data_IF_110188230768
#
_entry.id   IF_110188230768
#
_cell.length_a   1.000
_cell.length_b   1.000
_cell.length_c   1.000
_cell.angle_alpha   90.00
_cell.angle_beta   90.00
_cell.angle_gamma   90.00
#
_symmetry.space_group_name_H-M   'P 1'
#
loop_
_entity.id
_entity.type
_entity.pdbx_description
1 polymer ?
#
# COMPACT_ATOMS: atom_id res chain seq x y z
N UNK A 1 -2.44 -9.57 4.97
CA UNK A 1 -2.24 -8.16 4.81
C UNK A 1 -1.40 -7.50 5.66
N UNK A 2 0.18 -8.44 6.69
CA UNK A 2 0.63 -7.57 7.47
C UNK A 2 1.66 -7.16 7.10
N UNK A 3 1.62 -5.93 6.25
CA UNK A 3 2.48 -4.80 5.68
C UNK A 3 2.40 -3.83 5.60
N UNK A 4 1.49 -3.41 5.93
CA UNK A 4 0.91 -2.09 6.09
C UNK A 4 1.02 -0.73 6.71
N UNK A 5 2.47 -1.33 7.66
CA UNK A 5 3.07 -0.14 8.33
C UNK A 5 4.03 0.51 7.18
N UNK A 6 3.87 2.00 7.50
CA UNK A 6 4.98 2.86 6.92
C UNK A 6 5.69 3.67 7.73
N UNK A 7 6.69 3.00 8.25
CA UNK A 7 7.60 3.27 9.20
C UNK A 7 9.11 4.15 9.02
N UNK A 8 8.48 4.35 7.56
CA UNK A 8 9.55 5.38 6.93
C UNK A 8 8.92 6.59 6.02
N UNK A 9 9.05 8.07 5.61
CA UNK A 9 8.68 8.58 4.81
C UNK A 9 8.48 8.21 3.20
N UNK A 10 9.43 7.52 2.99
CA UNK A 10 9.29 6.63 1.41
C UNK A 10 8.33 5.76 1.69
N UNK A 11 8.11 4.86 2.39
CA UNK A 11 7.40 3.85 2.71
C UNK A 11 6.13 4.55 3.03
N UNK A 12 6.09 5.62 3.63
CA UNK A 12 4.92 6.17 3.54
C UNK A 12 4.30 6.81 2.57
N UNK A 13 5.11 7.50 1.61
CA UNK A 13 4.78 7.80 0.15
C UNK A 13 4.20 6.84 -0.62
N UNK A 14 4.76 6.16 -0.69
CA UNK A 14 4.14 4.51 -1.16
C UNK A 14 3.46 4.25 -0.93
N UNK A 15 2.38 4.21 0.57
CA UNK A 15 1.25 3.99 1.16
C UNK A 15 0.05 4.77 0.38
N UNK A 16 0.32 6.15 0.44
CA UNK A 16 -0.15 7.17 0.02
C UNK A 16 -0.47 7.10 -1.65
N UNK A 17 -0.11 6.92 -2.26
CA UNK A 17 0.25 6.79 -3.78
C UNK A 17 -0.56 5.71 -4.09
N UNK A 18 -1.60 4.68 -3.64
CA UNK A 18 -1.82 4.16 -3.68
C UNK A 18 -3.56 3.55 -2.93
N UNK A 19 -3.39 4.18 -1.41
CA UNK A 19 -4.67 4.58 -0.99
C UNK A 19 -5.73 5.49 -1.10
N UNK A 20 -5.20 6.95 -1.79
CA UNK A 20 -6.25 7.73 -1.89
C UNK A 20 -6.20 8.83 -0.61
N UNK A 21 -5.37 8.41 0.28
CA UNK A 21 -5.99 9.42 1.40
C UNK A 21 -6.17 10.65 1.37
N UNK A 22 -6.04 11.22 0.70
CA UNK A 22 -6.00 12.81 0.69
C UNK A 22 -5.45 13.75 1.59
N UNK A 23 -4.10 13.22 1.89
CA UNK A 23 -2.88 13.91 2.51
C UNK A 23 -1.97 14.53 1.46
N UNK A 24 -1.55 15.90 1.94
CA UNK A 24 -0.91 17.21 1.37
C UNK A 24 0.03 16.77 1.19
N UNK A 25 0.49 16.53 2.60
CA UNK A 25 2.15 15.89 3.17
C UNK A 25 2.40 15.41 4.06
N UNK A 26 3.32 14.52 4.40
CA UNK A 26 3.38 13.93 5.69
C UNK A 26 5.16 13.73 5.67
N UNK A 27 5.58 13.94 7.16
CA UNK A 27 6.63 13.07 7.64
C UNK A 27 6.37 12.64 9.14
N UNK A 28 7.56 11.35 9.26
CA UNK A 28 7.83 10.36 11.07
C UNK A 28 8.55 12.05 11.55
N UNK A 29 7.97 12.66 12.31
CA UNK A 29 8.72 13.31 13.42
C UNK A 29 9.55 12.48 13.97
N UNK A 30 9.52 11.68 14.65
CA UNK A 30 10.48 10.67 15.45
C UNK A 30 9.63 9.51 15.70
N UNK A 31 10.81 8.25 16.07
CA UNK A 31 10.64 6.91 15.63
C UNK A 31 11.18 6.32 17.07
N UNK A 32 9.95 5.61 17.96
CA UNK A 32 10.71 5.22 19.14
C UNK A 32 10.48 3.52 19.37
N UNK A 33 9.71 3.50 18.23
CA UNK A 33 9.69 1.64 17.82
C UNK A 33 9.73 1.59 16.44
N UNK A 34 10.75 0.73 16.07
CA UNK A 34 10.58 0.67 14.84
C UNK A 34 10.03 -1.08 14.60
N UNK A 35 9.87 -1.76 13.57
CA UNK A 35 9.60 -3.03 12.87
C UNK A 35 10.98 -3.68 13.14
N UNK A 36 11.14 -5.04 13.62
CA UNK A 36 11.99 -5.87 13.11
C UNK A 36 11.39 -7.64 12.78
N UNK A 37 12.52 -8.19 12.39
CA UNK A 37 12.17 -9.66 12.35
C UNK A 37 11.48 -10.50 13.11
N UNK A 38 11.27 -10.20 14.05
CA UNK A 38 10.64 -11.11 15.26
C UNK A 38 8.99 -10.71 15.10
N UNK A 39 9.01 -8.78 15.06
CA UNK A 39 7.86 -8.32 14.87
C UNK A 39 7.73 -7.04 14.27
N UNK A 40 7.28 -7.89 12.73
CA UNK A 40 7.84 -6.76 11.42
C UNK A 40 6.23 -5.96 11.54
N UNK A 41 5.37 -5.61 12.44
CA UNK A 41 4.12 -4.93 12.30
C UNK A 41 4.45 -3.76 13.25
N UNK A 42 5.09 -3.98 14.43
CA UNK A 42 5.31 -3.14 15.63
C UNK A 42 5.75 -1.75 15.33
N UNK A 43 5.43 -0.83 15.45
CA UNK A 43 5.53 0.52 15.35
C UNK A 43 5.23 1.66 16.54
N UNK A 44 6.24 2.52 16.91
CA UNK A 44 5.97 3.38 17.60
C UNK A 44 6.40 4.60 17.13
N UNK A 45 5.48 5.58 16.64
CA UNK A 45 6.19 6.65 16.11
C UNK A 45 5.28 8.27 16.57
N UNK A 46 5.64 8.94 16.38
CA UNK A 46 5.39 10.61 16.71
C UNK A 46 5.19 11.18 14.24
N UNK A 47 4.04 11.17 14.04
CA UNK A 47 3.79 11.39 12.78
C UNK A 47 3.02 12.93 12.48
N UNK A 48 3.65 14.02 11.66
CA UNK A 48 2.69 15.17 11.53
C UNK A 48 2.66 14.84 10.17
N UNK A 49 1.19 15.26 9.98
CA UNK A 49 0.52 15.25 8.02
C UNK A 49 -0.40 16.32 8.35
N UNK A 50 -0.49 16.71 7.15
CA UNK A 50 -1.47 17.63 6.49
C UNK A 50 -2.78 17.12 5.60
N UNK A 51 -3.41 17.49 5.36
CA UNK A 51 -5.11 17.24 4.44
C UNK A 51 -5.41 18.63 4.58
N UNK A 52 -6.30 19.16 3.30
CA UNK A 52 -6.41 20.12 2.41
C UNK A 52 -7.10 21.38 3.66
N UNK A 53 -6.90 20.87 4.62
CA UNK A 53 -6.99 21.49 5.99
C UNK A 53 -8.09 20.52 6.65
N UNK A 54 -7.75 20.26 8.26
CA UNK A 54 -6.74 20.87 9.13
C UNK A 54 -5.26 20.22 8.82
N UNK A 55 -4.13 20.99 9.83
CA UNK A 55 -2.52 19.64 10.05
C UNK A 55 -3.24 19.37 10.98
N UNK A 56 -2.11 18.06 11.18
CA UNK A 56 -2.57 16.68 12.54
C UNK A 56 -0.88 16.28 12.66
N UNK A 57 -0.72 16.69 13.88
CA UNK A 57 0.15 16.15 14.32
C UNK A 57 0.24 14.83 15.50
N UNK A 58 0.38 13.50 15.27
CA UNK A 58 -0.41 12.50 15.95
C UNK A 58 0.74 11.33 15.93
N UNK A 59 0.66 10.58 17.55
CA UNK A 59 1.30 9.70 17.75
C UNK A 59 0.87 8.70 17.13
N UNK A 60 1.17 7.83 16.54
CA UNK A 60 1.11 6.33 15.76
C UNK A 60 1.43 5.41 16.61
N UNK A 61 0.37 3.97 16.83
CA UNK A 61 1.05 3.11 17.20
C UNK A 61 0.25 1.81 16.42
N UNK A 62 1.51 0.95 16.15
CA UNK A 62 0.70 0.01 15.20
C UNK A 62 1.27 -1.81 15.73
N UNK A 63 0.53 -2.33 15.61
CA UNK A 63 1.52 -4.26 16.08
C UNK A 63 0.21 -4.79 16.23
N UNK A 64 0.30 -6.11 16.24
CA UNK A 64 -0.54 -7.42 16.62
C UNK A 64 -1.10 -7.37 18.46
N UNK A 65 -2.21 -8.23 18.14
CA UNK A 65 -2.39 -8.42 19.48
C UNK A 65 -3.41 -9.68 19.54
N UNK A 66 -3.22 -10.34 20.50
CA UNK A 66 -4.81 -11.46 20.38
C UNK A 66 -5.85 -10.67 21.14
N UNK A 67 -6.63 -11.04 20.37
CA UNK A 67 -8.52 -11.15 21.18
C UNK A 67 -8.88 -11.48 22.41
N UNK A 68 -10.26 -11.28 23.03
CA UNK A 68 -10.65 -12.20 24.09
C UNK A 68 -10.41 -13.71 23.84
N UNK A 69 -10.97 -13.97 22.86
CA UNK A 69 -10.57 -15.52 22.10
C UNK A 69 -9.59 -16.31 21.73
N UNK A 70 -8.37 -15.40 21.84
CA UNK A 70 -6.92 -15.56 21.55
C UNK A 70 -6.64 -15.86 20.36
N UNK A 71 -7.63 -15.27 19.24
CA UNK A 71 -7.40 -14.95 18.24
C UNK A 71 -6.71 -13.49 17.47
N UNK A 72 -5.19 -13.49 16.16
CA UNK A 72 -4.79 -12.42 16.10
C UNK A 72 -4.99 -11.36 15.39
N UNK A 73 -5.35 -10.34 16.18
CA UNK A 73 -5.39 -9.15 15.04
C UNK A 73 -4.68 -7.89 15.38
N UNK A 74 -4.81 -7.67 13.70
CA UNK A 74 -4.00 -6.20 13.72
C UNK A 74 -4.58 -5.32 14.39
N UNK A 75 -3.71 -4.16 14.92
CA UNK A 75 -4.10 -3.02 15.34
C UNK A 75 -3.58 -1.61 15.13
N UNK A 76 -4.05 -0.31 14.75
CA UNK A 76 -3.34 1.26 14.30
C UNK A 76 -4.05 2.26 15.29
N UNK A 77 -3.59 2.42 16.20
CA UNK A 77 -4.10 3.51 17.37
C UNK A 77 -3.30 5.08 16.60
N UNK A 78 -3.98 6.15 16.60
CA UNK A 78 -3.46 7.44 15.80
C UNK A 78 -4.25 8.14 17.34
N UNK A 79 -3.28 9.20 17.78
CA UNK A 79 -3.76 10.08 18.73
C UNK A 79 -3.20 11.27 18.69
N UNK A 80 -3.74 12.52 18.60
CA UNK A 80 -2.86 13.69 18.75
C UNK A 80 -2.22 13.97 20.05
N UNK A 81 -1.14 14.07 19.91
CA UNK A 81 -0.34 14.92 21.08
C UNK A 81 -0.39 16.37 21.35
N UNK A 82 -0.47 16.53 22.64
CA UNK A 82 -0.53 18.09 23.05
C UNK A 82 0.77 18.92 22.73
N UNK A 83 0.43 20.14 22.71
CA UNK A 83 1.74 21.12 22.89
C UNK A 83 2.89 21.41 21.91
N UNK A 84 2.27 21.11 20.87
CA UNK A 84 3.18 21.58 19.80
C UNK A 84 2.62 23.07 18.85
N UNK A 85 4.07 23.75 18.65
CA UNK A 85 3.48 25.39 17.90
C UNK A 85 3.17 24.84 16.46
N UNK A 86 1.71 25.82 16.40
CA UNK A 86 1.05 25.75 15.33
C UNK A 86 1.65 27.08 14.25
N UNK A 87 2.20 26.60 13.49
CA UNK A 87 2.86 27.31 12.66
C UNK A 87 1.96 28.42 11.78
N UNK A 88 0.99 29.03 12.27
CA UNK A 88 0.06 29.00 11.72
C UNK A 88 -0.89 28.56 10.86
N UNK A 89 -1.06 27.55 11.12
CA UNK A 89 -1.98 26.77 10.67
C UNK A 89 -3.06 25.76 11.28
N UNK A 90 -4.29 25.53 10.92
CA UNK A 90 -5.01 25.47 11.94
C UNK A 90 -4.98 23.71 12.36
N UNK A 91 -4.97 23.54 13.46
CA UNK A 91 -4.56 21.92 13.77
C UNK A 91 -5.55 21.24 14.20
N UNK A 92 -5.69 20.30 13.67
CA UNK A 92 -7.25 19.17 14.21
C UNK A 92 -6.52 18.49 15.13
N UNK A 93 -7.54 17.84 15.88
CA UNK A 93 -7.33 17.16 17.33
C UNK A 93 -8.19 15.61 16.83
N UNK A 94 -7.53 14.45 16.62
CA UNK A 94 -8.17 13.19 16.80
C UNK A 94 -7.55 11.88 17.71
N UNK A 95 -8.08 11.17 17.16
CA UNK A 95 -8.23 9.43 17.86
C UNK A 95 -8.71 8.70 17.51
N UNK A 96 -8.28 7.77 16.79
CA UNK A 96 -8.91 6.62 16.08
C UNK A 96 -7.89 5.50 16.32
N UNK A 97 -8.96 4.22 16.45
CA UNK A 97 -8.19 2.87 16.83
C UNK A 97 -9.03 1.99 15.30
N UNK A 98 -8.23 1.32 14.71
CA UNK A 98 -8.69 0.29 13.78
C UNK A 98 -8.06 -1.21 14.27
N UNK A 99 -9.25 -1.86 13.95
CA UNK A 99 -8.97 -3.38 14.39
C UNK A 99 -8.54 -4.21 12.70
N UNK A 100 -7.87 -5.02 12.41
CA UNK A 100 -7.82 -5.35 11.07
C UNK A 100 -8.06 -6.98 11.54
N UNK A 101 -9.35 -7.69 11.00
CA UNK A 101 -9.05 -9.41 11.68
C UNK A 101 -9.45 -9.80 10.24
N UNK A 102 -8.42 -10.87 10.27
CA UNK A 102 -8.24 -11.55 9.13
C UNK A 102 -9.20 -12.62 8.79
N UNK A 103 -10.61 -13.01 8.18
CA UNK A 103 -11.20 -13.73 7.86
C UNK A 103 -10.90 -14.53 6.34
N UNK A 104 -10.04 -15.35 6.39
CA UNK A 104 -9.34 -15.89 5.45
C UNK A 104 -8.67 -15.60 4.20
N UNK A 105 -8.44 -16.07 2.89
CA UNK A 105 -7.39 -15.65 2.38
C UNK A 105 -7.96 -14.43 1.54
N UNK A 106 -7.17 -13.07 1.44
CA UNK A 106 -7.40 -11.91 0.75
C UNK A 106 -9.13 -11.05 1.16
N UNK A 107 -9.23 -11.72 2.48
CA UNK A 107 -10.33 -10.98 3.20
C UNK A 107 -10.36 -10.68 4.32
N UNK A 108 -10.74 -9.63 4.37
CA UNK A 108 -10.41 -8.61 5.89
C UNK A 108 -11.63 -8.02 6.79
N UNK A 109 -11.90 -8.44 7.78
CA UNK A 109 -12.99 -7.37 8.88
C UNK A 109 -11.76 -6.10 9.11
N UNK A 110 -12.38 -5.07 8.73
CA UNK A 110 -12.21 -3.67 9.30
C UNK A 110 -13.07 -3.21 10.19
N UNK A 111 -12.38 -2.90 11.47
CA UNK A 111 -13.84 -2.24 12.98
C UNK A 111 -12.74 -0.88 12.83
N UNK A 112 -13.12 0.37 12.44
CA UNK A 112 -12.37 1.39 13.08
C UNK A 112 -13.72 2.50 13.98
N UNK A 113 -13.23 2.80 15.24
CA UNK A 113 -14.04 3.89 16.23
C UNK A 113 -12.76 5.06 15.93
N UNK A 114 -13.25 6.21 15.75
CA UNK A 114 -12.59 7.68 16.04
C UNK A 114 -13.62 8.75 16.63
N UNK A 115 -12.79 10.12 16.71
CA UNK A 115 -12.91 10.91 16.85
C UNK A 115 -11.81 12.07 16.26
N UNK A 116 -12.73 13.19 16.21
CA UNK A 116 -12.25 14.18 15.14
C UNK A 116 -12.67 15.46 15.41
N UNK A 117 -11.73 16.71 15.88
CA UNK A 117 -12.06 17.65 15.22
C UNK A 117 -11.48 18.73 14.57
N UNK A 118 -11.54 19.38 13.78
CA UNK A 118 -11.11 19.72 12.47
C UNK A 118 -10.20 20.90 13.31
N UNK A 119 -10.77 21.98 14.20
CA UNK A 119 -10.52 23.22 14.45
C UNK A 119 -10.99 24.15 13.44
N UNK A 120 -10.84 25.41 13.75
CA UNK A 120 -10.39 26.47 12.46
C UNK A 120 -11.86 26.93 11.85
N UNK A 121 -13.03 26.60 12.96
CA UNK A 121 -14.40 27.24 12.25
C UNK A 121 -15.09 26.07 11.56
N UNK A 122 -14.64 24.84 11.39
CA UNK A 122 -15.23 23.96 10.43
C UNK A 122 -16.40 23.39 10.93
N UNK A 123 -17.58 23.66 10.24
CA UNK A 123 -19.18 23.25 10.46
C UNK A 123 -18.73 21.65 10.99
N UNK A 124 -19.19 21.35 12.66
CA UNK A 124 -19.37 19.68 13.01
C UNK A 124 -19.60 18.51 12.14
N UNK A 125 -20.79 19.05 11.33
CA UNK A 125 -21.34 17.81 10.35
C UNK A 125 -20.08 17.55 9.49
N UNK A 126 -19.35 18.50 8.79
CA UNK A 126 -18.70 18.46 7.79
C UNK A 126 -17.09 18.04 8.55
N UNK A 127 -16.82 18.29 9.23
CA UNK A 127 -15.28 17.77 10.54
C UNK A 127 -16.14 16.08 10.32
N UNK A 128 -17.13 15.60 10.78
CA UNK A 128 -17.32 14.20 10.65
C UNK A 128 -17.37 13.74 9.62
N UNK A 129 -17.85 14.03 8.36
CA UNK A 129 -17.84 13.55 7.15
C UNK A 129 -16.69 13.71 6.61
N UNK A 130 -15.54 14.22 6.84
CA UNK A 130 -14.25 14.09 6.53
C UNK A 130 -13.46 13.39 7.37
N UNK A 131 -13.36 13.30 8.30
CA UNK A 131 -13.36 11.73 9.20
C UNK A 131 -13.62 10.61 8.87
N UNK A 132 -14.82 10.13 8.30
CA UNK A 132 -15.29 9.08 7.94
C UNK A 132 -14.76 8.80 6.43
N UNK A 133 -14.68 9.88 5.77
CA UNK A 133 -13.99 9.06 4.82
C UNK A 133 -12.66 8.74 4.67
N UNK A 134 -11.90 9.54 5.59
CA UNK A 134 -10.70 9.05 5.76
C UNK A 134 -10.79 8.14 6.52
N UNK A 135 -11.63 7.44 7.75
CA UNK A 135 -11.61 6.39 8.15
C UNK A 135 -12.03 4.79 6.90
N UNK A 136 -12.95 5.64 5.77
CA UNK A 136 -13.12 4.26 4.73
C UNK A 136 -12.00 4.47 4.27
N UNK A 137 -10.54 5.01 3.79
CA UNK A 137 -9.72 5.01 2.76
C UNK A 137 -8.51 3.58 3.48
N UNK A 138 -9.11 3.41 4.58
CA UNK A 138 -8.12 2.32 5.29
C UNK A 138 -8.06 1.04 4.37
N UNK A 139 -9.64 0.87 3.96
CA UNK A 139 -9.94 -0.06 2.67
C UNK A 139 -9.30 -0.93 1.73
N UNK A 140 -8.18 0.28 1.57
CA UNK A 140 -7.72 0.65 0.27
C UNK A 140 -5.97 0.02 0.33
N UNK A 141 -5.77 -0.52 1.87
CA UNK A 141 -5.05 -1.26 2.51
C UNK A 141 -4.69 -2.52 1.53
N UNK A 142 -5.74 -2.76 1.42
CA UNK A 142 -5.97 -4.52 0.72
C UNK A 142 -5.43 -4.91 -0.80
N UNK A 143 -5.11 -3.59 -1.74
CA UNK A 143 -4.56 -3.43 -2.82
C UNK A 143 -3.12 -2.91 -2.37
N UNK A 144 -3.50 -2.24 -1.94
CA UNK A 144 -1.56 -1.82 -1.67
C UNK A 144 -1.13 -3.25 -1.17
N UNK A 145 -1.37 -3.97 -0.33
CA UNK A 145 -0.78 -4.76 0.05
C UNK A 145 -0.49 -6.07 -1.14
N UNK A 146 -1.10 -6.47 -2.03
CA UNK A 146 -0.96 -7.06 -2.98
C UNK A 146 -0.27 -6.35 -4.02
N UNK A 147 0.27 -5.07 -4.31
CA UNK A 147 1.27 -3.98 -4.89
C UNK A 147 2.41 -4.33 -4.35
N UNK A 148 2.51 -4.78 -2.54
CA UNK A 148 4.05 -4.83 -2.23
C UNK A 148 4.44 -6.50 -2.39
N UNK A 149 3.76 -7.20 -2.88
CA UNK A 149 3.81 -8.30 -2.83
C UNK A 149 4.46 -8.79 -4.60
N UNK A 150 3.70 -8.42 -5.29
CA UNK A 150 4.37 -7.73 -6.66
C UNK A 150 5.22 -7.35 -6.87
N UNK A 151 5.86 -6.38 -5.89
CA UNK A 151 7.25 -5.48 -5.92
C UNK A 151 8.04 -6.27 -5.52
N UNK A 152 8.26 -6.84 -4.30
CA UNK A 152 8.85 -8.01 -3.81
C UNK A 152 9.07 -9.14 -4.55
N UNK A 153 8.12 -9.65 -5.56
CA UNK A 153 8.66 -10.69 -6.55
C UNK A 153 9.37 -10.18 -7.51
N UNK A 154 9.14 -8.72 -7.86
CA UNK A 154 9.62 -8.17 -9.16
C UNK A 154 11.38 -8.37 -8.64
N UNK A 155 11.80 -7.80 -7.51
CA UNK A 155 12.79 -7.66 -6.81
C UNK A 155 14.05 -8.88 -6.82
N UNK A 156 12.86 -10.38 -6.41
CA UNK A 156 13.57 -10.90 -6.55
C UNK A 156 13.89 -12.17 -7.09
N UNK A 157 12.77 -12.07 -8.41
CA UNK A 157 13.13 -12.29 -9.91
C UNK A 157 14.19 -11.67 -10.70
N UNK A 158 14.66 -10.12 -10.69
CA UNK A 158 15.36 -10.08 -11.07
C UNK A 158 17.10 -10.14 -10.63
N UNK A 159 17.01 -10.98 -9.48
CA UNK A 159 18.52 -11.48 -8.71
C UNK A 159 18.96 -13.18 -9.44
N UNK A 160 17.38 -14.05 -9.94
CA UNK A 160 17.14 -15.20 -10.27
C UNK A 160 17.96 -15.25 -11.70
N UNK A 161 17.68 -14.15 -12.31
CA UNK A 161 18.03 -14.79 -13.73
C UNK A 161 19.15 -14.04 -14.86
N UNK A 162 20.08 -14.12 -14.73
CA UNK A 162 21.06 -13.99 -15.83
C UNK A 162 20.10 -14.65 -17.43
N UNK A 163 19.56 -13.55 -18.32
CA UNK A 163 19.01 -13.88 -19.53
C UNK A 163 20.17 -13.79 -20.32
N UNK A 164 19.98 -14.94 -21.02
CA UNK A 164 20.69 -15.12 -22.12
C UNK A 164 20.04 -14.43 -23.14
N UNK A 165 20.29 -13.27 -23.73
CA UNK A 165 19.81 -12.60 -24.86
C UNK A 165 19.81 -12.87 -25.97
N UNK A 166 19.55 -14.38 -26.35
CA UNK A 166 18.96 -14.87 -28.27
C UNK A 166 17.57 -15.43 -28.20
N UNK A 167 17.09 -15.28 -29.22
CA UNK A 167 16.33 -15.96 -30.17
C UNK A 167 14.70 -15.35 -29.98
N UNK A 168 14.15 -14.93 -31.28
CA UNK A 168 12.59 -14.91 -31.82
C UNK A 168 11.93 -14.48 -30.63
N UNK A 169 11.01 -13.22 -31.32
CA UNK A 169 9.68 -12.96 -30.17
C UNK A 169 8.64 -14.26 -30.40
N UNK A 170 8.27 -14.85 -29.03
CA UNK A 170 7.31 -15.90 -29.05
C UNK A 170 6.12 -15.48 -29.85
N UNK A 171 5.33 -16.18 -30.49
CA UNK A 171 4.31 -16.62 -31.48
C UNK A 171 3.16 -17.10 -30.76
N UNK A 172 3.52 -17.47 -29.23
CA UNK A 172 2.35 -18.08 -28.84
C UNK A 172 2.01 -17.79 -27.20
N UNK A 173 1.02 -17.50 -26.35
CA UNK A 173 1.15 -17.15 -24.96
C UNK A 173 1.26 -18.15 -23.94
N UNK A 174 2.56 -18.07 -23.31
CA UNK A 174 2.86 -19.25 -22.67
C UNK A 174 2.18 -19.74 -21.41
N UNK A 175 0.88 -18.97 -21.38
CA UNK A 175 0.19 -19.07 -20.19
C UNK A 175 -1.43 -19.93 -21.24
N UNK A 176 -1.95 -20.02 -22.33
CA UNK A 176 -2.86 -20.35 -22.54
C UNK A 176 -2.72 -20.99 -24.27
N UNK A 177 -1.11 -20.88 -24.86
CA UNK A 177 -0.67 -21.55 -26.10
C UNK A 177 -1.69 -20.97 -27.11
N UNK A 178 -2.51 -19.97 -27.16
CA UNK A 178 -3.16 -19.24 -27.89
C UNK A 178 -2.15 -18.67 -29.11
N UNK A 179 -1.96 -18.52 -30.36
CA UNK A 179 -1.20 -17.85 -30.97
C UNK A 179 -1.62 -16.15 -31.05
N UNK A 180 -0.76 -15.22 -31.05
CA UNK A 180 -0.73 -14.18 -30.71
C UNK A 180 -1.27 -13.38 -32.81
N UNK A 181 -2.51 -12.78 -32.77
CA UNK A 181 -3.12 -12.20 -33.44
C UNK A 181 -1.78 -11.39 -35.00
N UNK A 182 -1.93 -11.85 -35.64
CA UNK A 182 -0.77 -10.85 -36.77
C UNK A 182 -1.10 -9.49 -37.35
N UNK A 183 -2.66 -9.49 -37.08
CA UNK A 183 -3.15 -8.46 -38.00
C UNK A 183 -3.97 -6.75 -37.34
N UNK A 184 -3.26 -6.85 -35.73
CA UNK A 184 -3.51 -5.65 -34.97
C UNK A 184 -2.19 -4.20 -35.63
N UNK A 185 -3.06 -3.33 -36.18
CA UNK A 185 -1.94 -2.18 -36.33
C UNK A 185 -1.68 -1.41 -35.12
N UNK A 186 -1.71 -2.06 -34.06
CA UNK A 186 -1.65 -1.35 -32.85
C UNK A 186 -0.67 -2.28 -32.13
N UNK A 187 0.50 -1.18 -31.20
CA UNK A 187 0.98 -2.65 -30.55
C UNK A 187 0.29 -3.44 -29.21
N UNK A 188 -0.95 -3.34 -29.14
CA UNK A 188 -1.32 -4.20 -28.95
C UNK A 188 -1.46 -5.34 -29.35
N UNK A 189 -1.47 -6.11 -30.39
CA UNK A 189 -1.23 -7.30 -31.65
C UNK A 189 -0.22 -8.49 -30.36
N UNK A 190 1.25 -7.82 -30.57
CA UNK A 190 2.02 -8.41 -29.99
C UNK A 190 2.15 -8.74 -28.07
N UNK A 191 2.59 -10.16 -28.22
CA UNK A 191 1.89 -11.02 -26.70
C UNK A 191 2.98 -9.67 -25.58
N UNK A 192 2.52 -9.50 -24.43
CA UNK A 192 2.97 -8.25 -23.24
C UNK A 192 4.13 -9.27 -22.60
N UNK A 193 4.94 -8.75 -22.18
CA UNK A 193 6.05 -9.94 -21.27
C UNK A 193 5.87 -9.86 -19.71
N UNK A 194 6.05 -10.44 -19.27
CA UNK A 194 5.34 -10.41 -17.10
C UNK A 194 6.39 -9.59 -16.68
N UNK A 195 6.15 -9.05 -16.50
CA UNK A 195 7.84 -7.99 -15.61
C UNK A 195 7.95 -9.07 -14.20
N UNK A 196 7.46 -10.10 -13.72
CA UNK A 196 7.85 -10.89 -12.80
C UNK A 196 8.92 -12.06 -13.36
N UNK A 197 7.93 -13.03 -14.31
CA UNK A 197 8.77 -14.77 -14.81
C UNK A 197 9.23 -14.37 -16.07
N UNK A 198 9.15 -13.06 -16.83
CA UNK A 198 9.67 -12.71 -18.55
C UNK A 198 8.99 -13.53 -19.48
N UNK A 199 8.05 -14.36 -19.06
CA UNK A 199 7.33 -14.88 -20.35
C UNK A 199 6.65 -14.02 -20.62
N UNK A 200 5.84 -14.32 -22.44
CA UNK A 200 5.24 -13.72 -23.34
C UNK A 200 4.25 -14.69 -22.89
N UNK A 201 2.86 -13.31 -22.70
CA UNK A 201 1.35 -13.65 -22.56
C UNK A 201 0.70 -12.48 -23.18
N UNK A 202 -0.72 -13.16 -23.84
CA UNK A 202 -1.76 -12.30 -24.03
C UNK A 202 -2.64 -11.73 -23.05
N UNK A 203 -2.85 -10.44 -23.98
CA UNK A 203 -3.57 -9.15 -23.31
C UNK A 203 -4.74 -10.37 -21.98
N UNK A 204 -4.95 -11.51 -22.46
CA UNK A 204 -6.58 -11.95 -21.89
C UNK A 204 -5.68 -12.81 -20.57
N UNK A 205 -4.59 -13.39 -20.57
CA UNK A 205 -3.41 -13.84 -19.40
C UNK A 205 -2.98 -12.25 -18.84
N UNK A 206 -3.03 -11.70 -18.96
CA UNK A 206 -2.13 -10.40 -18.15
C UNK A 206 -3.10 -9.27 -17.30
N UNK A 207 -2.50 -9.13 -16.81
CA UNK A 207 -3.23 -8.15 -15.49
C UNK A 207 -2.21 -6.68 -15.44
N UNK A 208 -2.72 -5.83 -16.05
CA UNK A 208 -1.53 -4.38 -15.69
C UNK A 208 -1.76 -4.06 -14.48
N UNK A 209 -1.35 -3.71 -14.07
CA UNK A 209 -0.61 -2.44 -12.42
C UNK A 209 0.23 -1.56 -12.68
N UNK A 210 -0.76 -0.55 -11.95
CA UNK A 210 0.37 0.57 -11.82
C UNK A 210 1.32 0.21 -10.31
N UNK A 211 2.45 0.67 -11.47
CA UNK A 211 3.78 0.30 -9.96
C UNK A 211 4.66 1.48 -9.93
N UNK A 212 4.57 2.19 -8.45
CA UNK A 212 5.14 2.98 -8.22
C UNK A 212 7.03 2.85 -8.32
N UNK A 213 7.64 3.46 -9.30
CA UNK A 213 8.89 2.59 -9.10
C UNK A 213 9.32 3.74 -8.57
N UNK A 214 9.34 4.83 -9.03
CA UNK A 214 10.64 6.03 -8.50
C UNK A 214 9.47 6.84 -7.52
N UNK A 215 10.37 7.83 -6.07
CA UNK A 215 9.30 8.22 -5.32
C UNK A 215 10.94 9.29 -4.96
N UNK A 216 10.48 10.76 -5.80
CA UNK A 216 11.58 11.79 -5.58
C UNK A 216 11.69 12.22 -4.07
N UNK A 217 12.66 13.17 -4.33
CA UNK A 217 12.98 13.75 -2.61
C UNK A 217 11.84 15.15 -2.74
N UNK A 218 11.83 15.08 -3.54
CA UNK A 218 10.16 16.44 -3.84
C UNK A 218 9.24 15.90 -3.26
N UNK A 219 9.40 14.64 -3.01
CA UNK A 219 7.50 13.90 -2.99
C UNK A 219 6.80 13.41 -4.30
N UNK A 220 7.62 13.80 -5.07
CA UNK A 220 6.57 13.20 -6.64
C UNK A 220 6.91 11.65 -6.40
N UNK A 221 6.09 11.34 -7.13
CA UNK A 221 5.79 10.08 -7.51
C UNK A 221 5.48 9.45 -8.68
N UNK A 222 6.30 8.67 -9.27
CA UNK A 222 6.58 7.82 -10.79
C UNK A 222 5.87 6.50 -10.65
N UNK A 223 4.60 6.92 -11.07
CA UNK A 223 3.78 5.25 -11.84
C UNK A 223 3.91 4.80 -12.81
N UNK A 224 4.21 3.75 -12.92
CA UNK A 224 4.40 2.96 -14.54
C UNK A 224 3.20 2.00 -15.02
N UNK A 225 2.26 1.81 -15.96
CA UNK A 225 1.74 0.80 -16.16
C UNK A 225 2.45 -0.94 -16.46
N UNK A 226 2.32 -1.90 -15.32
CA UNK A 226 3.23 -2.90 -16.00
C UNK A 226 2.37 -4.57 -15.90
N UNK A 227 2.65 -5.14 -16.99
CA UNK A 227 2.11 -6.08 -17.15
C UNK A 227 2.35 -7.22 -16.23
N UNK A 228 1.47 -7.92 -15.71
CA UNK A 228 1.70 -9.41 -15.33
C UNK A 228 0.61 -10.81 -15.34
N UNK A 229 1.60 -11.66 -15.58
CA UNK A 229 0.57 -13.19 -15.78
C UNK A 229 -0.17 -13.53 -15.00
N UNK A 230 -1.44 -13.58 -14.68
CA UNK A 230 -2.28 -14.73 -13.98
C UNK A 230 -1.78 -15.39 -12.84
N UNK A 231 -0.57 -16.38 -13.19
CA UNK A 231 0.34 -17.03 -12.23
C UNK A 231 0.78 -16.28 -11.15
N UNK A 232 1.62 -15.34 -11.74
CA UNK A 232 2.46 -14.29 -11.01
C UNK A 232 1.20 -13.51 -9.82
N UNK A 233 0.39 -13.61 -10.35
CA UNK A 233 -0.30 -12.47 -9.71
C UNK A 233 -1.57 -12.94 -8.66
N UNK A 234 -1.90 -14.41 -9.03
CA UNK A 234 -2.43 -15.38 -7.82
C UNK A 234 -0.81 -16.15 -6.93
N UNK A 235 -0.05 -16.29 -7.43
CA UNK A 235 1.47 -15.95 -6.64
C UNK A 235 1.52 -15.31 -5.35
N UNK A 236 1.77 -13.94 -5.90
CA UNK A 236 1.38 -12.95 -5.10
C UNK A 236 0.21 -12.88 -4.33
N UNK A 237 -0.91 -13.17 -4.59
CA UNK A 237 -1.96 -12.72 -3.83
C UNK A 237 -2.03 -13.96 -2.56
N UNK A 238 -1.48 -14.95 -2.59
CA UNK A 238 -1.27 -16.18 -1.97
C UNK A 238 -0.05 -16.19 -0.79
N UNK A 239 1.14 -16.13 -1.02
CA UNK A 239 2.00 -14.86 -0.10
C UNK A 239 1.70 -14.80 0.85
N UNK A 240 2.57 -15.27 1.79
CA UNK A 240 2.15 -14.75 3.32
C UNK A 240 2.38 -13.13 3.33
N UNK A 241 2.36 -12.43 3.75
CA UNK A 241 2.85 -10.83 4.14
C UNK A 241 3.61 -10.84 5.54
N UNK A 242 3.82 -12.35 5.69
CA UNK A 242 4.69 -12.10 7.09
C UNK A 242 6.19 -12.46 7.03
N UNK A 243 6.45 -13.75 5.87
CA UNK A 243 7.41 -13.76 5.34
C UNK A 243 8.08 -12.65 4.39
N UNK A 244 7.24 -11.94 4.08
CA UNK A 244 8.26 -11.03 3.13
C UNK A 244 8.24 -9.43 4.26
N UNK A 245 8.19 -9.38 5.42
CA UNK A 245 8.28 -9.06 6.04
C UNK A 245 10.14 -8.70 7.12
N UNK A 246 10.50 -9.64 5.99
CA UNK A 246 12.30 -9.64 6.27
C UNK A 246 12.65 -9.11 5.33
#
# INVERSE_FOLDING_TARGET
MYRCVAATDVAWMLRSSYIHNGLDDAWIVATFQRPNRIDPCRFLGLKWFAKEHPVLLTGIFSGFSLDATGERVGFMLMHSCQNFRTLGIVRGVMSFCYIFRQHGPGRINIFCRGFFDSGGGVPARLSVALAADSAVCCVNLVDYAHIKKLRWLMQHASQQQSVDLATSMPSRCEACEKKFRKFSFTASGSGLMCNICRHVICSKCSVVKKMTIHVFDTGKIQQCALPFCLACLLQAKQMSAWELAI
#
